data_IF_219020020175
#
_entry.id   IF_219020020175
#
_cell.length_a   1.000
_cell.length_b   1.000
_cell.length_c   1.000
_cell.angle_alpha   90.00
_cell.angle_beta   90.00
_cell.angle_gamma   90.00
#
_symmetry.space_group_name_H-M   'P 1'
#
loop_
_entity.id
_entity.type
_entity.pdbx_description
1 polymer ?
#
# COMPACT_ATOMS: atom_id res chain seq x y z
N UNK A 1 -4.92 25.66 -9.33
CA UNK A 1 -3.81 25.50 -9.09
C UNK A 1 -3.13 24.82 -7.68
N UNK A 2 -3.26 23.72 -7.16
CA UNK A 2 -2.74 23.58 -6.26
C UNK A 2 -1.27 24.08 -5.92
N UNK A 3 -1.19 24.47 -4.76
CA UNK A 3 -0.18 25.29 -4.32
C UNK A 3 1.06 24.15 -3.82
N UNK A 4 2.24 24.32 -4.49
CA UNK A 4 3.03 23.29 -4.17
C UNK A 4 3.53 23.20 -2.73
N UNK A 5 3.32 22.29 -2.10
CA UNK A 5 3.99 22.02 -0.65
C UNK A 5 5.22 21.57 -0.30
N UNK A 6 5.82 22.43 -0.27
CA UNK A 6 7.53 22.66 -0.11
C UNK A 6 7.47 21.84 1.44
N UNK A 7 8.09 20.46 0.63
CA UNK A 7 8.09 19.23 2.15
C UNK A 7 9.47 19.09 1.19
N UNK A 8 10.79 20.00 2.36
CA UNK A 8 11.96 19.63 2.65
C UNK A 8 12.41 18.98 3.40
N UNK A 9 11.42 18.22 4.55
CA UNK A 9 11.59 17.54 4.92
C UNK A 9 11.65 15.90 5.17
N UNK A 10 13.15 15.17 4.59
CA UNK A 10 13.32 14.13 4.69
C UNK A 10 13.53 13.49 5.95
N UNK A 11 12.38 12.49 6.17
CA UNK A 11 12.20 11.65 7.24
C UNK A 11 13.21 10.81 7.56
N UNK A 12 13.50 10.74 8.30
CA UNK A 12 14.40 9.34 9.03
C UNK A 12 13.65 7.74 8.44
N UNK A 13 14.99 7.32 7.92
CA UNK A 13 14.51 5.87 7.68
C UNK A 13 14.51 4.73 8.43
N UNK A 14 13.85 4.82 9.24
CA UNK A 14 13.90 3.57 10.48
C UNK A 14 14.12 2.36 9.98
N UNK A 15 13.46 2.08 8.85
CA UNK A 15 14.10 0.50 8.60
C UNK A 15 15.31 0.23 7.56
N UNK A 16 15.75 1.22 7.54
CA UNK A 16 17.22 1.47 6.99
C UNK A 16 17.74 0.20 5.87
N UNK A 17 16.61 0.35 5.09
CA UNK A 17 16.35 -1.54 4.07
C UNK A 17 16.47 -2.49 4.65
N UNK A 18 16.27 -2.70 6.13
CA UNK A 18 16.48 -4.10 7.27
C UNK A 18 15.10 -4.77 6.83
N UNK A 19 14.63 -5.00 5.37
CA UNK A 19 13.55 -5.19 5.35
C UNK A 19 12.67 -7.25 5.83
N UNK A 20 13.90 -8.04 6.44
CA UNK A 20 13.90 -9.33 6.77
C UNK A 20 13.88 -9.44 8.23
N UNK A 21 15.20 -8.67 8.79
CA UNK A 21 15.24 -8.92 10.71
C UNK A 21 14.59 -8.58 11.61
N UNK A 22 13.15 -8.37 11.13
CA UNK A 22 12.42 -7.76 11.98
C UNK A 22 11.57 -9.24 11.83
N UNK A 23 11.16 -9.56 11.15
CA UNK A 23 10.90 -10.96 11.10
C UNK A 23 9.45 -11.02 10.21
N UNK A 24 8.52 -11.74 9.91
CA UNK A 24 7.41 -11.43 9.02
C UNK A 24 6.16 -10.87 10.48
N UNK A 25 5.40 -9.89 9.37
CA UNK A 25 4.23 -8.90 9.88
C UNK A 25 4.92 -7.54 10.05
N UNK A 26 6.15 -7.50 10.11
CA UNK A 26 6.65 -6.30 11.10
C UNK A 26 6.78 -5.27 10.03
N UNK A 27 7.21 -5.47 8.89
CA UNK A 27 7.17 -4.55 8.29
C UNK A 27 6.67 -4.92 6.80
N UNK A 28 5.29 -3.67 6.61
CA UNK A 28 4.53 -3.55 5.78
C UNK A 28 5.12 -2.68 4.46
N UNK A 29 4.87 -3.35 3.34
CA UNK A 29 5.05 -2.05 2.16
C UNK A 29 3.25 -2.85 1.50
N UNK A 30 3.33 -1.12 1.31
CA UNK A 30 2.44 -0.57 0.71
C UNK A 30 2.55 0.32 -0.67
N UNK A 31 1.89 -0.20 -1.58
CA UNK A 31 1.84 0.49 -3.20
C UNK A 31 0.62 0.82 -3.85
N UNK A 32 0.58 1.62 -4.62
CA UNK A 32 -1.05 2.06 -5.39
C UNK A 32 -0.41 2.13 -7.06
N UNK A 33 -0.56 0.79 -7.28
CA UNK A 33 -0.66 1.05 -8.88
C UNK A 33 -2.02 1.00 -9.78
N UNK A 34 -2.32 1.07 -10.99
CA UNK A 34 -3.10 1.08 -12.01
C UNK A 34 -3.12 -0.31 -12.59
N UNK A 35 -4.06 -0.84 -13.02
CA UNK A 35 -4.64 -2.10 -13.47
C UNK A 35 -5.76 -1.69 -14.71
N UNK A 36 -5.22 -2.19 -15.83
CA UNK A 36 -6.01 -1.68 -17.34
C UNK A 36 -6.98 -3.09 -17.41
N UNK A 37 -8.12 -3.11 -17.56
CA UNK A 37 -8.94 -4.12 -17.82
C UNK A 37 -10.37 -3.85 -18.93
N UNK A 38 -10.89 -4.51 -19.37
CA UNK A 38 -11.61 -4.18 -20.41
C UNK A 38 -10.97 -3.75 -21.49
N UNK A 39 -11.87 -3.06 -22.26
CA UNK A 39 -12.00 -2.05 -23.39
C UNK A 39 -11.33 -0.18 -23.18
N UNK A 40 -10.31 -0.31 -22.61
CA UNK A 40 -9.63 0.68 -21.82
C UNK A 40 -10.08 1.19 -20.29
N UNK A 41 -10.76 0.17 -19.66
CA UNK A 41 -11.28 0.89 -18.41
C UNK A 41 -10.00 0.59 -16.96
N UNK A 42 -9.76 1.39 -16.37
CA UNK A 42 -8.45 1.50 -15.45
C UNK A 42 -9.00 1.55 -14.19
N UNK A 43 -8.46 0.60 -13.10
CA UNK A 43 -9.14 0.62 -11.60
C UNK A 43 -7.58 0.66 -10.79
N UNK A 44 -7.70 1.13 -9.95
CA UNK A 44 -6.23 1.04 -9.05
C UNK A 44 -6.64 0.32 -8.02
N UNK A 45 -5.49 0.09 -8.03
CA UNK A 45 -4.96 -1.37 -7.10
C UNK A 45 -3.77 -0.89 -5.93
N UNK A 46 -4.62 -1.02 -4.56
CA UNK A 46 -3.66 -1.27 -3.01
C UNK A 46 -3.37 -2.44 -3.32
N UNK A 47 -2.23 -2.80 -2.65
CA UNK A 47 -1.57 -4.15 -2.52
C UNK A 47 -0.78 -3.50 -0.90
N UNK A 48 -1.19 -4.55 0.14
CA UNK A 48 0.10 -4.58 1.48
C UNK A 48 0.35 -5.79 1.30
N UNK A 49 1.62 -5.74 1.11
CA UNK A 49 3.02 -6.94 1.22
C UNK A 49 3.84 -6.91 2.26
N UNK A 50 3.75 -8.13 2.92
CA UNK A 50 5.03 -8.57 4.19
C UNK A 50 6.07 -8.43 3.26
N UNK A 51 7.27 -7.30 3.81
CA UNK A 51 9.02 -7.17 3.44
C UNK A 51 9.77 -8.39 3.79
N UNK A 52 9.23 -9.60 4.77
CA UNK A 52 9.72 -10.53 4.89
C UNK A 52 9.38 -11.80 4.27
N UNK A 53 8.47 -11.86 4.00
CA UNK A 53 7.57 -13.24 3.46
C UNK A 53 7.74 -12.96 1.85
N UNK A 54 7.08 -11.52 1.23
CA UNK A 54 6.56 -11.76 0.04
C UNK A 54 5.31 -11.46 -0.24
N UNK A 55 4.89 -12.42 1.25
CA UNK A 55 3.15 -12.72 0.48
C UNK A 55 2.44 -11.16 0.64
N UNK A 56 1.55 -11.14 -0.34
CA UNK A 56 0.55 -10.27 -0.24
C UNK A 56 -0.87 -10.28 0.73
N UNK A 57 -1.15 -10.05 1.54
CA UNK A 57 -1.71 -10.05 2.79
C UNK A 57 -3.03 -9.24 2.66
N UNK A 58 -3.21 -8.03 1.62
CA UNK A 58 -4.44 -7.67 1.57
C UNK A 58 -4.26 -7.20 0.33
N UNK A 59 -5.59 -6.39 -0.33
CA UNK A 59 -5.55 -5.87 -1.71
C UNK A 59 -6.70 -5.64 -2.06
N UNK A 60 -7.27 -4.60 -2.46
CA UNK A 60 -8.62 -3.98 -2.80
C UNK A 60 -8.54 -3.44 -4.68
N UNK A 61 -9.26 -3.35 -5.35
CA UNK A 61 -9.33 -2.55 -6.06
C UNK A 61 -10.31 -1.18 -6.49
N UNK A 62 -10.06 -0.04 -6.77
CA UNK A 62 -11.16 0.85 -6.85
C UNK A 62 -11.16 1.58 -8.20
N UNK A 63 -12.28 1.87 -8.43
CA UNK A 63 -12.50 3.02 -9.95
C UNK A 63 -11.96 3.91 -9.31
N UNK A 64 -11.72 4.76 -7.91
CA UNK A 64 -11.30 5.83 -7.55
C UNK A 64 -10.09 6.01 -6.52
N UNK A 65 -9.22 6.79 -6.38
CA UNK A 65 -8.28 7.03 -5.60
C UNK A 65 -8.73 7.89 -4.24
N UNK A 66 -9.88 7.42 -3.89
CA UNK A 66 -10.37 8.27 -2.38
C UNK A 66 -10.05 7.21 -1.24
N UNK A 67 -9.65 8.65 -0.15
CA UNK A 67 -8.92 7.77 1.38
C UNK A 67 -9.83 5.82 1.44
N UNK A 68 -10.93 5.97 1.33
CA UNK A 68 -11.67 4.95 1.68
C UNK A 68 -11.70 3.18 1.68
N UNK A 69 -11.12 3.83 -0.18
CA UNK A 69 -10.54 2.05 -0.03
C UNK A 69 -9.31 1.84 0.65
N UNK A 70 -8.33 3.15 0.50
CA UNK A 70 -7.12 2.39 1.63
C UNK A 70 -7.49 2.15 2.63
N UNK A 71 -8.65 2.64 3.30
CA UNK A 71 -8.90 2.06 5.05
C UNK A 71 -9.58 0.78 4.32
N UNK A 72 -10.07 0.28 3.64
CA UNK A 72 -11.17 -0.89 3.58
C UNK A 72 -9.87 -1.65 3.16
N UNK A 73 -8.82 -1.66 2.79
CA UNK A 73 -7.48 -2.78 2.30
C UNK A 73 -7.26 -2.84 3.92
N UNK A 74 -6.88 -1.68 4.74
CA UNK A 74 -6.36 -2.07 6.23
C UNK A 74 -7.56 -2.92 6.98
N UNK A 75 -8.63 -3.12 6.79
CA UNK A 75 -9.99 -3.60 7.48
C UNK A 75 -9.88 -4.87 6.80
N UNK A 76 -9.50 -5.32 5.51
CA UNK A 76 -9.25 -6.44 5.07
C UNK A 76 -7.75 -7.16 5.56
N UNK A 77 -6.70 -6.76 5.77
CA UNK A 77 -5.77 -7.21 6.35
C UNK A 77 -6.01 -7.48 7.83
N UNK A 78 -6.63 -6.63 8.94
CA UNK A 78 -6.76 -7.11 9.86
C UNK A 78 -7.43 -8.11 10.19
N UNK A 79 -8.84 -8.25 9.25
CA UNK A 79 -9.77 -9.69 8.81
C UNK A 79 -9.14 -10.64 9.02
N UNK A 80 -8.40 -10.63 8.07
CA UNK A 80 -7.96 -12.07 7.59
C UNK A 80 -6.52 -12.47 8.02
N UNK A 81 -6.00 -11.62 9.10
CA UNK A 81 -4.81 -11.87 9.17
C UNK A 81 -4.39 -11.65 11.06
N UNK A 82 -5.80 -11.72 11.79
CA UNK A 82 -6.00 -11.99 13.45
C UNK A 82 -4.41 -12.40 14.51
#
# INVERSE_FOLDING_TARGET
>A
MAKAIKKDAVAENLVNKKFREHGPKKVLLTDITYVFYNSGNKAYLLVIKDACTKQVLAYVPSESLEVDFVLETIKELMHNHE
#
